data_IF_902264038145
#
_entry.id   IF_902264038145
#
_cell.length_a   1.000
_cell.length_b   1.000
_cell.length_c   1.000
_cell.angle_alpha   90.00
_cell.angle_beta   90.00
_cell.angle_gamma   90.00
#
_symmetry.space_group_name_H-M   'P 1'
#
loop_
_entity.id
_entity.type
_entity.pdbx_description
1 polymer ?
#
# COMPACT_ATOMS: atom_id res chain seq x y z
N UNK A 1 -5.65 -14.24 3.30
CA UNK A 1 -6.38 -14.51 4.98
C UNK A 1 -7.58 -13.58 4.82
N UNK A 2 -8.83 -13.65 5.80
CA UNK A 2 -9.68 -12.79 6.10
C UNK A 2 -9.08 -12.42 7.44
N UNK A 3 -8.00 -10.83 7.49
CA UNK A 3 -8.14 -10.65 8.82
C UNK A 3 -8.49 -9.73 9.61
N UNK A 4 -10.12 -9.13 9.02
CA UNK A 4 -11.04 -8.90 9.62
C UNK A 4 -11.50 -9.96 10.19
N UNK A 5 -11.34 -11.16 10.36
CA UNK A 5 -12.11 -12.37 10.80
C UNK A 5 -11.38 -13.18 12.52
N UNK A 6 -10.06 -12.76 12.22
CA UNK A 6 -9.23 -13.16 13.42
C UNK A 6 -9.58 -12.14 14.26
N UNK A 7 -9.47 -13.16 15.87
CA UNK A 7 -9.40 -12.31 16.94
C UNK A 7 -7.63 -12.03 17.22
N UNK A 8 -8.20 -10.79 17.30
CA UNK A 8 -6.86 -9.28 17.41
C UNK A 8 -5.66 -10.05 17.89
N UNK A 9 -5.62 -11.05 18.63
CA UNK A 9 -3.90 -11.14 19.49
C UNK A 9 -3.33 -11.90 18.78
N UNK A 10 -3.94 -12.71 17.80
CA UNK A 10 -3.23 -13.55 16.55
C UNK A 10 -3.38 -12.93 15.18
N UNK A 11 -4.09 -11.50 15.25
CA UNK A 11 -3.95 -11.09 13.47
C UNK A 11 -2.30 -11.18 13.21
N UNK A 12 -1.39 -10.63 13.75
CA UNK A 12 -0.19 -10.82 13.02
C UNK A 12 0.77 -11.80 12.96
N UNK A 13 0.54 -12.78 13.97
CA UNK A 13 1.00 -14.08 13.86
C UNK A 13 0.65 -14.69 12.58
N UNK A 14 -1.14 -14.88 12.46
CA UNK A 14 -1.52 -15.36 11.35
C UNK A 14 -1.13 -15.02 9.82
N UNK A 15 -0.54 -13.55 9.88
CA UNK A 15 0.42 -13.00 8.84
C UNK A 15 1.59 -13.48 8.36
N UNK A 16 2.33 -13.60 9.32
CA UNK A 16 3.64 -14.16 10.19
C UNK A 16 3.74 -15.44 9.18
N UNK A 17 2.57 -16.22 9.76
CA UNK A 17 2.43 -17.59 9.78
C UNK A 17 2.16 -17.51 7.76
N UNK A 18 1.15 -16.83 7.26
CA UNK A 18 1.02 -17.27 5.90
C UNK A 18 2.24 -16.65 5.10
N UNK A 19 3.07 -15.77 5.43
CA UNK A 19 4.42 -14.97 4.74
C UNK A 19 5.15 -16.58 4.48
N UNK A 20 5.40 -16.86 5.78
CA UNK A 20 6.37 -18.50 5.98
C UNK A 20 6.03 -19.15 5.19
N UNK A 21 4.27 -19.45 5.08
CA UNK A 21 4.09 -20.81 4.56
C UNK A 21 4.33 -20.35 2.99
N UNK A 22 4.07 -19.11 2.66
CA UNK A 22 4.27 -19.48 1.08
C UNK A 22 5.69 -18.72 0.60
N UNK A 23 6.70 -18.90 1.53
CA UNK A 23 8.75 -18.92 1.56
C UNK A 23 8.60 -20.29 1.46
N UNK A 24 8.39 -21.39 2.37
CA UNK A 24 8.61 -22.23 2.51
C UNK A 24 8.03 -23.58 1.04
N UNK A 25 7.21 -23.46 0.56
CA UNK A 25 6.46 -23.89 -0.48
C UNK A 25 6.63 -23.45 -1.79
N UNK A 26 6.76 -22.28 -2.13
CA UNK A 26 6.98 -21.48 -3.38
C UNK A 26 8.44 -21.21 -3.33
N UNK A 27 9.09 -20.68 -2.42
CA UNK A 27 10.77 -19.65 -2.68
C UNK A 27 10.17 -18.50 -3.52
N UNK A 28 9.36 -18.07 -3.18
CA UNK A 28 9.30 -16.67 -4.58
C UNK A 28 10.48 -15.89 -4.33
N UNK A 29 10.55 -15.25 -5.37
CA UNK A 29 11.52 -13.90 -5.39
C UNK A 29 11.09 -12.42 -4.11
N UNK A 30 9.33 -12.14 -4.77
CA UNK A 30 8.91 -11.12 -4.33
C UNK A 30 7.36 -11.95 -3.33
N UNK A 31 7.44 -11.24 -2.22
CA UNK A 31 5.89 -12.15 -1.66
C UNK A 31 5.22 -10.25 -1.63
N UNK A 32 3.96 -10.10 -2.54
CA UNK A 32 3.07 -9.24 -2.28
C UNK A 32 1.99 -9.43 -1.58
N UNK A 33 1.83 -8.86 -0.31
CA UNK A 33 0.74 -8.81 0.89
C UNK A 33 -0.31 -7.78 0.26
N UNK A 34 -1.40 -8.22 0.37
CA UNK A 34 -2.57 -7.25 -0.01
C UNK A 34 -3.02 -6.16 1.43
N UNK A 35 -2.65 -5.04 1.29
CA UNK A 35 -3.31 -4.14 2.51
C UNK A 35 -4.70 -4.28 2.57
N UNK A 36 -5.32 -3.91 3.98
CA UNK A 36 -6.81 -3.92 4.70
C UNK A 36 -6.48 -2.52 5.30
N UNK A 37 -7.54 -2.04 5.33
CA UNK A 37 -7.64 -0.60 5.72
C UNK A 37 -6.61 0.31 5.44
N UNK A 38 -5.86 1.47 6.69
CA UNK A 38 -5.17 2.04 6.62
C UNK A 38 -4.86 2.51 7.93
N UNK A 39 -3.77 2.80 8.31
CA UNK A 39 -2.67 2.83 9.68
C UNK A 39 -3.80 4.33 10.10
N UNK A 40 -4.03 5.54 9.30
CA UNK A 40 -4.41 6.10 10.20
C UNK A 40 -6.24 6.49 10.24
N UNK A 41 -6.89 4.79 10.50
CA UNK A 41 -8.05 4.52 10.05
C UNK A 41 -8.33 4.14 11.86
N UNK A 42 -9.21 5.29 12.53
CA UNK A 42 -9.20 4.56 14.48
C UNK A 42 -10.15 3.44 14.43
N UNK A 43 -10.72 3.09 13.85
CA UNK A 43 -11.95 2.27 13.74
C UNK A 43 -10.73 0.48 13.54
N UNK A 44 -9.93 0.72 12.42
CA UNK A 44 -9.83 -0.29 11.27
C UNK A 44 -8.33 -0.72 11.59
N UNK A 45 -8.06 -2.36 12.77
CA UNK A 45 -6.72 -2.51 13.08
C UNK A 45 -5.86 -3.03 12.26
N UNK A 46 -6.12 -3.61 11.39
CA UNK A 46 -5.95 -4.64 9.85
C UNK A 46 -4.58 -4.19 9.17
N UNK A 47 -4.51 -2.80 9.21
CA UNK A 47 -3.24 -2.84 8.43
C UNK A 47 -1.89 -2.62 9.44
N UNK A 48 -2.37 -2.58 10.52
CA UNK A 48 -1.32 -2.49 11.62
C UNK A 48 -0.66 -3.80 11.75
N UNK A 49 -1.44 -5.26 12.12
CA UNK A 49 -1.44 -6.50 11.72
C UNK A 49 -0.77 -6.57 10.68
N UNK A 50 -1.38 -6.38 9.80
CA UNK A 50 -0.25 -6.67 8.43
C UNK A 50 0.86 -6.22 8.13
N UNK A 51 1.29 -4.66 8.76
CA UNK A 51 2.52 -4.13 8.51
C UNK A 51 3.97 -5.01 9.27
N UNK A 52 2.83 -5.72 10.68
CA UNK A 52 3.76 -6.13 11.91
C UNK A 52 3.82 -7.35 11.80
N UNK A 53 3.01 -8.14 11.45
CA UNK A 53 3.21 -9.55 10.62
C UNK A 53 4.29 -9.98 9.50
N UNK A 54 3.75 -9.16 8.06
CA UNK A 54 4.23 -9.15 6.95
C UNK A 54 5.65 -8.50 6.83
N UNK A 55 6.30 -7.81 8.13
CA UNK A 55 7.41 -6.95 7.87
C UNK A 55 7.80 -6.59 6.33
N UNK A 56 7.26 -5.45 5.93
CA UNK A 56 7.51 -5.73 4.40
C UNK A 56 8.78 -4.71 4.37
N UNK A 57 9.40 -4.61 3.09
CA UNK A 57 10.68 -4.39 2.89
C UNK A 57 10.42 -3.00 2.55
N UNK A 58 9.53 -2.62 1.33
CA UNK A 58 8.91 -1.73 1.14
C UNK A 58 7.29 -1.78 0.94
N UNK A 59 6.78 -0.39 0.88
CA UNK A 59 5.31 -0.05 0.65
C UNK A 59 4.64 0.67 0.00
N UNK A 60 3.77 0.21 -1.42
CA UNK A 60 3.22 0.72 -2.40
C UNK A 60 1.88 1.25 -1.40
N UNK A 61 1.50 2.75 -1.50
CA UNK A 61 0.60 3.35 -0.89
C UNK A 61 -0.62 3.22 -1.95
N UNK A 62 -1.82 3.16 -1.47
CA UNK A 62 -3.48 3.22 -2.24
C UNK A 62 -4.04 4.33 -1.89
N UNK A 63 -4.58 5.44 -3.03
CA UNK A 63 -4.78 6.89 -2.36
C UNK A 63 -5.76 7.05 -3.34
N UNK A 64 -7.17 7.73 -2.37
CA UNK A 64 -8.09 8.22 -3.37
C UNK A 64 -8.19 9.85 -3.51
N UNK A 65 -8.03 10.27 -4.17
CA UNK A 65 -7.39 12.02 -4.26
C UNK A 65 -9.35 12.53 -3.93
N UNK A 66 -10.05 11.69 -4.36
CA UNK A 66 -11.33 13.13 -4.42
C UNK A 66 -12.61 12.64 -2.67
N UNK A 67 -11.77 11.63 -2.20
CA UNK A 67 -12.56 10.98 -0.87
C UNK A 67 -12.17 12.12 -0.52
N UNK A 68 -13.10 12.23 0.31
CA UNK A 68 -13.38 13.49 1.75
C UNK A 68 -13.12 13.07 2.99
N UNK A 69 -13.92 11.90 3.19
CA UNK A 69 -14.26 11.60 4.28
C UNK A 69 -13.57 9.65 4.67
N UNK A 70 -12.96 9.13 5.53
CA UNK A 70 -13.08 8.16 5.48
C UNK A 70 -13.90 7.26 5.51
N UNK A 71 -13.54 5.97 4.95
CA UNK A 71 -15.01 5.01 4.10
C UNK A 71 -15.62 4.74 5.30
N UNK A 72 -17.07 4.34 5.55
CA UNK A 72 -17.88 4.32 6.66
C UNK A 72 -18.12 5.17 7.69
N UNK A 73 -17.27 6.08 7.47
CA UNK A 73 -17.24 7.34 8.86
C UNK A 73 -17.10 8.58 7.86
N UNK A 74 -18.21 8.78 6.91
CA UNK A 74 -18.85 10.71 6.92
C UNK A 74 -18.62 11.35 7.85
N UNK A 75 -18.42 10.92 8.90
CA UNK A 75 -18.03 12.61 9.77
C UNK A 75 -16.06 12.61 9.89
N UNK A 76 -15.37 11.85 9.66
CA UNK A 76 -14.20 12.11 9.67
C UNK A 76 -13.47 12.18 8.23
N UNK A 77 -12.79 13.55 8.06
CA UNK A 77 -11.84 13.83 6.98
C UNK A 77 -11.10 13.25 7.03
N UNK A 78 -10.99 12.87 5.65
CA UNK A 78 -9.62 11.72 4.91
C UNK A 78 -8.76 12.85 4.84
N UNK A 79 -7.30 11.66 5.74
CA UNK A 79 -6.13 12.19 6.37
C UNK A 79 -5.47 12.85 4.83
N UNK A 80 -4.62 13.78 4.87
CA UNK A 80 -3.19 14.01 3.71
C UNK A 80 -3.08 12.79 3.46
N UNK A 81 -2.65 12.41 2.51
CA UNK A 81 -1.21 11.63 1.44
C UNK A 81 -0.30 11.88 2.36
N UNK A 82 0.54 12.51 2.22
CA UNK A 82 1.67 13.11 3.18
C UNK A 82 2.04 12.80 4.43
N UNK A 83 0.41 12.82 4.86
CA UNK A 83 0.42 12.56 6.33
C UNK A 83 0.25 10.70 6.51
N UNK A 84 -0.11 10.26 6.09
CA UNK A 84 -0.57 8.48 5.81
C UNK A 84 1.02 8.08 5.47
N UNK A 85 1.07 8.63 4.69
CA UNK A 85 2.28 8.23 4.06
C UNK A 85 4.07 8.39 4.88
N UNK A 86 3.76 9.34 6.03
CA UNK A 86 4.71 9.28 7.37
C UNK A 86 4.25 8.39 8.36
N UNK A 87 3.02 8.79 8.82
CA UNK A 87 2.70 7.45 9.62
C UNK A 87 3.23 5.80 9.14
N UNK A 88 3.06 5.46 7.96
CA UNK A 88 3.57 4.41 7.28
C UNK A 88 4.75 3.78 7.35
N UNK A 89 5.48 4.84 7.46
CA UNK A 89 7.37 4.93 7.50
C UNK A 89 7.92 4.79 8.45
N UNK A 90 7.17 5.74 9.71
CA UNK A 90 7.45 5.37 11.28
C UNK A 90 6.72 4.35 11.76
N UNK A 91 5.55 3.56 11.67
CA UNK A 91 5.33 2.48 12.15
C UNK A 91 6.05 1.21 11.50
N UNK A 92 5.94 1.17 10.32
CA UNK A 92 6.87 0.27 9.43
C UNK A 92 8.26 0.05 9.76
N UNK A 93 9.19 1.19 9.98
CA UNK A 93 10.64 1.46 9.61
C UNK A 93 10.81 1.20 8.44
N UNK A 94 10.04 0.62 6.99
CA UNK A 94 9.97 1.07 5.60
C UNK A 94 10.05 2.06 4.56
N UNK A 95 10.33 1.97 3.78
CA UNK A 95 10.14 3.34 2.54
C UNK A 95 8.47 2.88 2.45
N UNK A 96 8.11 3.85 1.74
CA UNK A 96 6.76 3.68 0.68
C UNK A 96 7.98 4.28 -0.81
N UNK A 97 7.91 3.47 -1.49
CA UNK A 97 8.21 3.73 -3.16
C UNK A 97 7.50 4.06 -4.08
N UNK A 98 6.51 3.94 -4.24
CA UNK A 98 5.18 4.41 -5.64
C UNK A 98 3.36 4.65 -4.33
N UNK A 99 3.58 5.04 -5.19
CA UNK A 99 1.65 5.86 -4.96
C UNK A 99 0.60 4.92 -5.94
N UNK A 100 -0.41 4.60 -5.88
CA UNK A 100 -1.46 4.08 -6.47
C UNK A 100 -2.67 5.13 -6.52
N UNK A 101 -3.07 5.41 -7.55
CA UNK A 101 -4.49 6.24 -7.36
C UNK A 101 -5.80 4.99 -7.32
N UNK A 102 -6.35 5.53 -6.77
CA UNK A 102 -8.04 5.27 -6.62
C UNK A 102 -8.58 6.37 -7.64
N UNK A 103 -9.48 6.12 -8.93
CA UNK A 103 -9.78 6.73 -9.89
C UNK A 103 -11.51 7.45 -9.59
N UNK A 104 -12.04 6.57 -8.46
CA UNK A 104 -13.43 7.10 -7.92
C UNK A 104 -13.32 8.34 -7.99
N UNK A 105 -14.67 8.63 -8.60
CA UNK A 105 -15.20 10.29 -8.46
C UNK A 105 -14.54 11.32 -9.56
N UNK A 106 -13.43 10.42 -10.60
CA UNK A 106 -12.28 11.03 -11.08
C UNK A 106 -12.52 11.52 -12.86
N UNK A 107 -12.79 12.23 -13.51
CA UNK A 107 -12.53 12.08 -15.01
C UNK A 107 -10.66 11.76 -15.42
N UNK A 108 -10.94 11.43 -16.54
CA UNK A 108 -9.52 11.27 -17.28
C UNK A 108 -8.67 12.28 -17.27
N UNK A 109 -8.74 13.81 -17.41
CA UNK A 109 -8.65 14.92 -17.10
C UNK A 109 -7.78 14.58 -15.82
N UNK A 110 -8.62 14.70 -14.65
CA UNK A 110 -7.92 14.86 -13.52
C UNK A 110 -6.96 13.54 -12.72
N UNK A 111 -7.20 12.32 -13.43
CA UNK A 111 -6.10 11.19 -12.87
C UNK A 111 -4.57 11.77 -13.73
N UNK A 112 -4.52 12.26 -14.79
CA UNK A 112 -3.23 12.35 -15.62
C UNK A 112 -2.92 13.83 -14.37
N UNK A 113 -3.91 14.60 -14.61
CA UNK A 113 -3.48 15.85 -13.37
C UNK A 113 -2.94 15.28 -11.95
N UNK A 114 -3.37 14.38 -11.30
CA UNK A 114 -2.94 14.02 -10.25
C UNK A 114 -2.04 13.43 -10.06
N UNK A 115 -1.47 12.44 -10.85
CA UNK A 115 -0.45 11.84 -11.09
C UNK A 115 0.81 12.51 -11.45
N UNK A 116 0.54 13.37 -12.20
CA UNK A 116 1.53 15.20 -12.49
C UNK A 116 2.19 15.46 -11.09
N UNK A 117 0.85 15.90 -10.43
CA UNK A 117 1.00 16.60 -8.89
C UNK A 117 1.83 15.48 -8.34
N UNK A 118 2.08 14.43 -7.62
CA UNK A 118 1.70 13.34 -6.99
C UNK A 118 3.47 13.17 -7.11
N UNK A 119 3.50 12.89 -8.54
CA UNK A 119 5.34 12.58 -8.78
C UNK A 119 5.79 14.24 -8.44
N UNK A 120 5.61 15.08 -8.80
CA UNK A 120 6.69 16.18 -8.35
C UNK A 120 6.57 16.88 -7.01
N UNK A 121 5.53 16.34 -6.29
CA UNK A 121 5.32 16.38 -4.78
C UNK A 121 5.95 15.62 -3.80
N UNK A 122 6.07 14.35 -4.30
CA UNK A 122 6.42 13.13 -3.59
C UNK A 122 7.73 12.70 -3.66
N UNK A 123 7.87 12.80 -5.25
CA UNK A 123 9.25 11.96 -5.81
C UNK A 123 8.59 10.81 -5.97
N UNK A 124 7.91 10.21 -5.87
CA UNK A 124 7.48 8.44 -6.02
C UNK A 124 6.99 8.74 -7.60
N UNK A 125 7.02 7.02 -7.94
CA UNK A 125 6.22 6.76 -9.39
C UNK A 125 4.94 7.23 -8.62
N UNK A 126 4.14 7.22 -9.82
CA UNK A 126 2.58 7.26 -9.25
C UNK A 126 1.64 6.83 -10.66
N UNK A 127 0.63 5.89 -10.47
CA UNK A 127 -0.04 5.61 -11.60
C UNK A 127 -1.92 4.83 -11.00
N UNK A 128 -2.78 5.19 -11.77
CA UNK A 128 -4.02 4.16 -11.69
C UNK A 128 -3.12 3.06 -12.16
N UNK A 129 -3.43 2.11 -11.57
CA UNK A 129 -3.13 0.44 -12.06
C UNK A 129 -4.05 -0.10 -12.68
N UNK A 130 -5.27 0.19 -12.63
CA UNK A 130 -6.51 0.21 -13.50
C UNK A 130 -6.62 0.56 -15.11
N UNK A 131 -6.37 1.52 -14.93
CA UNK A 131 -6.29 2.48 -16.39
C UNK A 131 -5.25 2.20 -17.15
N UNK A 132 -3.97 2.36 -16.40
CA UNK A 132 -2.93 2.89 -17.01
C UNK A 132 -1.40 1.63 -17.00
N UNK A 133 -2.01 0.33 -16.34
CA UNK A 133 -1.16 -0.41 -15.74
C UNK A 133 -0.16 -0.40 -14.70
N UNK A 134 0.61 -1.34 -14.41
CA UNK A 134 1.71 -1.87 -13.38
C UNK A 134 3.28 -1.51 -13.45
N UNK A 135 3.14 -1.51 -14.81
CA UNK A 135 4.55 -1.12 -15.07
C UNK A 135 5.47 -0.60 -14.89
N UNK A 136 4.79 1.18 -14.31
CA UNK A 136 6.10 1.97 -13.51
C UNK A 136 6.30 1.42 -11.78
N UNK A 137 5.39 0.43 -11.50
CA UNK A 137 5.61 0.26 -9.81
C UNK A 137 6.48 -0.97 -10.39
N UNK A 138 6.27 -2.05 -11.28
CA UNK A 138 7.35 -3.13 -11.38
C UNK A 138 8.79 -2.37 -11.40
N UNK A 139 8.88 -1.21 -12.36
CA UNK A 139 10.33 -0.86 -12.72
C UNK A 139 10.72 -0.43 -11.41
N UNK A 140 10.00 0.21 -10.61
CA UNK A 140 10.41 0.48 -9.33
C UNK A 140 10.37 0.06 -8.22
N UNK A 141 9.88 -1.72 -7.96
CA UNK A 141 10.26 -2.66 -7.02
C UNK A 141 12.05 -3.12 -7.63
N UNK A 142 12.42 -3.13 -8.79
CA UNK A 142 13.54 -3.72 -9.23
C UNK A 142 14.28 -2.43 -8.90
N UNK A 143 14.03 -1.05 -9.23
CA UNK A 143 15.34 0.02 -8.91
C UNK A 143 15.63 -0.64 -7.18
N UNK A 144 14.44 -0.40 -6.44
CA UNK A 144 14.35 -0.21 -4.83
C UNK A 144 15.24 -1.86 -4.63
N UNK A 145 15.10 -2.85 -5.23
CA UNK A 145 15.55 -4.27 -4.70
C UNK A 145 16.34 -4.50 -5.86
N UNK A 146 17.52 -3.87 -5.99
CA UNK A 146 18.40 -4.21 -7.23
C UNK A 146 19.25 -6.01 -7.13
N UNK A 147 18.97 -6.60 -5.95
CA UNK A 147 19.91 -8.14 -5.69
C UNK A 147 18.73 -9.06 -6.55
N UNK A 148 17.26 -8.45 -6.56
CA UNK A 148 15.94 -9.63 -7.08
C UNK A 148 16.75 -9.58 -8.83
N UNK A 149 16.46 -11.02 -8.83
CA UNK A 149 16.50 -11.50 -10.49
C UNK A 149 16.03 -10.78 -11.46
N UNK A 150 17.20 -10.32 -12.39
CA UNK A 150 16.56 -9.49 -13.63
C UNK A 150 15.61 -10.70 -14.54
N UNK A 151 14.82 -10.77 -14.37
CA UNK A 151 13.94 -11.72 -14.95
C UNK A 151 13.10 -11.06 -16.59
N UNK A 152 13.38 -9.52 -16.73
CA UNK A 152 12.53 -9.19 -17.99
C UNK A 152 13.66 -8.16 -18.81
#
# INVERSE_FOLDING_TARGET
VAVDAIVEEFMTGEIENAVMEAQDMEHPDIIIVEGQGALSHPAYLSACAIVRGAKPKAIIVQHPPKRKSLGDFPYMPMPTLESEIELIEIFSRSKVIAITINHEDMIDEEIKEAITEYEKMFQLPTTDVLKYGCEKLVKRIFEAFPELPNKY
#
